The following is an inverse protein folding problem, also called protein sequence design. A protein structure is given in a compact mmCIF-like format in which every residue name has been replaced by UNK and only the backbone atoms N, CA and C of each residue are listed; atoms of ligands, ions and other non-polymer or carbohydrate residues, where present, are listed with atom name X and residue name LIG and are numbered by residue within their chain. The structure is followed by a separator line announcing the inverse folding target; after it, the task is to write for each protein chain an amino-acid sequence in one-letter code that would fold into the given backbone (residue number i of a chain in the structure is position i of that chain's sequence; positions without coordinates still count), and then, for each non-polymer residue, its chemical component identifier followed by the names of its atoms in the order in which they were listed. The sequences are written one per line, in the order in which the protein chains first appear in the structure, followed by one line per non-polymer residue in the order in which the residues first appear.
data_IF_496919621648
#
_entry.id   IF_496919621648
#
_cell.length_a   1.000
_cell.length_b   1.000
_cell.length_c   1.000
_cell.angle_alpha   90.00
_cell.angle_beta   90.00
_cell.angle_gamma   90.00
#
_symmetry.space_group_name_H-M   'P 1'
#
loop_
_entity.id
_entity.type
_entity.pdbx_description
1 polymer ?
#
# COMPACT_ATOMS: atom_id res chain seq x y z
N UNK A 1 -9.11 64.49 -58.31
CA UNK A 1 -9.25 63.14 -58.17
C UNK A 1 -7.66 62.22 -57.50
N UNK A 2 -7.83 60.99 -56.74
CA UNK A 2 -6.99 60.88 -55.96
C UNK A 2 -6.94 60.15 -54.54
N UNK A 3 -8.00 59.32 -54.33
CA UNK A 3 -8.02 58.69 -52.88
C UNK A 3 -7.15 57.13 -53.48
N UNK A 4 -6.65 56.82 -52.35
CA UNK A 4 -6.34 55.41 -52.36
C UNK A 4 -6.25 55.34 -50.75
N UNK A 5 -7.59 54.99 -50.37
CA UNK A 5 -7.40 53.92 -49.26
C UNK A 5 -6.17 52.79 -48.69
N UNK A 6 -5.80 52.61 -47.72
CA UNK A 6 -4.78 51.21 -47.62
C UNK A 6 -5.60 50.97 -46.73
N UNK A 7 -6.51 49.94 -45.87
CA UNK A 7 -6.75 49.42 -44.93
C UNK A 7 -6.01 47.78 -45.60
N UNK A 8 -4.93 47.26 -45.06
CA UNK A 8 -4.53 45.65 -44.88
C UNK A 8 -5.01 45.71 -43.39
N UNK A 9 -5.36 44.58 -43.32
CA UNK A 9 -5.85 43.36 -42.05
C UNK A 9 -4.51 42.29 -42.70
N UNK A 10 -3.68 41.79 -41.62
CA UNK A 10 -4.14 40.64 -40.88
C UNK A 10 -3.29 40.71 -40.04
N UNK A 11 -3.76 40.18 -38.51
CA UNK A 11 -3.52 39.48 -37.94
C UNK A 11 -2.99 38.44 -38.18
N UNK A 12 -1.32 37.72 -37.60
CA UNK A 12 -0.84 36.90 -37.83
C UNK A 12 -0.41 36.55 -36.40
N UNK A 13 -1.56 35.73 -36.36
CA UNK A 13 -1.34 34.49 -35.00
C UNK A 13 -0.46 33.88 -35.28
N UNK A 14 0.87 33.61 -34.29
CA UNK A 14 1.82 32.03 -33.98
C UNK A 14 2.76 32.14 -32.84
N UNK A 15 1.97 31.82 -32.21
CA UNK A 15 2.27 31.48 -30.91
C UNK A 15 2.27 30.14 -30.31
N UNK A 16 3.37 29.51 -30.76
CA UNK A 16 4.03 27.94 -30.67
C UNK A 16 4.59 27.81 -30.04
N UNK A 17 4.94 26.77 -29.07
CA UNK A 17 5.95 26.17 -28.32
C UNK A 17 5.64 26.67 -26.59
N UNK A 18 5.28 25.22 -26.12
CA UNK A 18 5.33 25.59 -24.54
C UNK A 18 4.15 24.66 -23.41
N UNK A 19 3.44 23.55 -24.14
CA UNK A 19 3.44 22.68 -23.30
C UNK A 19 4.05 21.34 -23.29
N UNK A 20 5.16 21.63 -22.53
CA UNK A 20 5.76 20.97 -21.51
C UNK A 20 5.25 19.46 -20.86
N UNK A 21 4.73 18.32 -21.13
CA UNK A 21 4.56 17.54 -21.03
C UNK A 21 5.10 17.66 -19.13
N UNK A 22 3.93 18.13 -18.59
CA UNK A 22 3.95 17.76 -16.93
C UNK A 22 3.69 16.32 -16.50
N UNK A 23 4.52 15.42 -17.15
CA UNK A 23 4.17 14.09 -16.21
C UNK A 23 4.33 14.26 -15.41
N UNK A 24 3.00 14.29 -14.58
CA UNK A 24 2.84 14.23 -12.98
C UNK A 24 3.42 12.62 -13.02
N UNK A 25 4.48 11.89 -12.72
CA UNK A 25 4.85 10.99 -12.13
C UNK A 25 4.46 11.07 -10.61
N UNK A 26 3.34 11.49 -10.20
CA UNK A 26 3.29 11.41 -8.98
C UNK A 26 2.79 9.92 -8.31
N UNK A 27 4.31 8.84 -8.44
CA UNK A 27 4.53 8.08 -7.18
C UNK A 27 3.49 8.34 -6.07
N UNK A 28 2.68 8.00 -6.04
CA UNK A 28 1.93 7.70 -4.69
C UNK A 28 3.10 7.17 -3.57
N UNK A 29 3.26 8.12 -2.85
CA UNK A 29 4.36 7.57 -1.83
C UNK A 29 3.41 6.86 -0.50
N UNK A 30 3.98 6.03 -0.24
CA UNK A 30 3.82 5.15 1.00
C UNK A 30 3.54 5.97 2.37
N UNK A 31 1.95 5.85 2.70
CA UNK A 31 1.80 6.61 3.61
C UNK A 31 1.44 5.50 5.00
N UNK A 32 1.82 6.07 6.31
CA UNK A 32 1.86 5.33 7.54
C UNK A 32 0.43 5.11 7.44
N UNK A 33 0.68 4.44 8.37
CA UNK A 33 -0.79 4.02 8.67
C UNK A 33 -1.42 4.76 9.62
N UNK A 34 -0.72 5.17 10.62
CA UNK A 34 -1.31 6.39 11.89
C UNK A 34 -1.76 7.61 11.09
N UNK A 35 -1.57 7.46 9.45
CA UNK A 35 -1.72 8.44 8.95
C UNK A 35 -2.74 8.55 7.53
N UNK A 36 -2.76 7.00 7.15
CA UNK A 36 -3.44 6.90 6.35
C UNK A 36 -5.26 7.12 6.27
N UNK A 37 -5.87 7.33 5.29
CA UNK A 37 -7.29 6.92 4.50
C UNK A 37 -7.70 6.17 3.65
N UNK A 38 -8.93 5.91 4.00
CA UNK A 38 -9.29 5.46 2.56
C UNK A 38 -8.83 5.61 0.98
N UNK A 39 -8.29 4.63 0.47
CA UNK A 39 -7.41 5.12 -1.03
C UNK A 39 -5.51 5.26 -0.97
N UNK A 40 -5.18 5.46 0.24
CA UNK A 40 -4.27 5.45 0.61
C UNK A 40 -3.37 4.34 0.32
N UNK A 41 -2.10 5.10 -0.51
CA UNK A 41 -1.19 3.52 -0.51
C UNK A 41 -0.62 3.52 0.71
N UNK A 42 -0.51 2.02 1.36
CA UNK A 42 0.23 1.76 2.83
C UNK A 42 1.59 1.40 2.37
N UNK A 43 1.45 0.25 1.15
CA UNK A 43 2.94 -0.52 1.03
C UNK A 43 2.90 -0.68 -0.62
N UNK A 44 4.03 -0.78 -0.98
CA UNK A 44 4.51 -0.69 -2.49
C UNK A 44 5.81 -1.94 -2.40
N UNK A 45 5.64 -3.32 -2.68
CA UNK A 45 7.03 -4.11 -2.23
C UNK A 45 6.26 -5.71 -3.21
N UNK A 46 7.42 -6.20 -3.32
CA UNK A 46 6.59 -7.55 -4.46
C UNK A 46 6.77 -7.45 -5.62
N UNK A 47 6.58 -6.96 -5.80
CA UNK A 47 5.68 -6.33 -7.42
C UNK A 47 4.31 -5.88 -6.92
N UNK A 48 3.55 -6.03 -5.78
CA UNK A 48 2.88 -5.34 -5.28
C UNK A 48 2.54 -4.06 -4.59
N UNK A 49 1.32 -3.36 -4.81
CA UNK A 49 0.65 -2.52 -4.47
C UNK A 49 -0.01 -2.47 -3.19
N UNK A 50 -0.25 -2.10 -2.19
CA UNK A 50 -1.49 -2.46 -1.37
C UNK A 50 -1.80 -1.25 -0.80
N UNK A 51 -3.06 -0.89 -0.99
CA UNK A 51 -4.28 0.45 -0.41
C UNK A 51 -5.28 -0.05 0.48
N UNK A 52 -5.47 1.00 1.45
CA UNK A 52 -6.02 1.22 2.44
C UNK A 52 -7.38 0.86 1.56
N UNK A 53 -8.23 0.33 2.17
CA UNK A 53 -10.01 -0.01 1.65
C UNK A 53 -11.03 0.51 3.07
N UNK A 54 -10.60 0.06 3.86
CA UNK A 54 -11.12 0.23 5.58
C UNK A 54 -9.78 0.10 6.63
N UNK A 55 -10.03 1.27 7.34
CA UNK A 55 -9.63 1.31 7.87
C UNK A 55 -9.48 0.28 9.14
N UNK A 56 -8.08 0.13 9.94
CA UNK A 56 -7.59 -0.76 10.74
C UNK A 56 -8.57 -0.19 12.13
N UNK A 57 -9.35 -1.21 12.99
CA UNK A 57 -9.43 -1.09 14.38
C UNK A 57 -8.37 -0.93 15.29
N UNK A 58 -7.78 -0.25 16.29
CA UNK A 58 -7.04 -0.20 16.93
C UNK A 58 -7.86 -1.15 18.37
N UNK A 59 -7.00 -1.74 18.71
CA UNK A 59 -7.15 -2.97 20.03
C UNK A 59 -6.47 -3.34 21.12
N UNK A 60 -6.44 -4.07 21.60
CA UNK A 60 -5.75 -4.47 22.89
C UNK A 60 -4.35 -5.28 22.26
N UNK A 61 -3.10 -4.68 23.19
CA UNK A 61 -2.05 -5.12 22.84
C UNK A 61 -1.46 -5.14 21.88
N UNK A 62 -1.36 -3.64 21.17
CA UNK A 62 -0.67 -2.86 20.08
C UNK A 62 -1.30 -4.05 18.96
N UNK A 63 -2.70 -4.35 18.92
CA UNK A 63 -3.35 -4.60 17.39
C UNK A 63 -3.76 -3.78 16.62
N UNK A 64 -3.91 -4.08 15.00
CA UNK A 64 -4.72 -3.30 14.65
C UNK A 64 -5.67 -4.27 13.98
N UNK A 65 -6.51 -4.07 14.15
CA UNK A 65 -7.90 -5.27 13.82
C UNK A 65 -8.55 -5.04 12.21
N UNK A 66 -9.10 -6.53 11.61
CA UNK A 66 -10.06 -6.21 11.18
C UNK A 66 -9.68 -4.74 9.80
N UNK A 67 -8.62 -4.76 9.05
CA UNK A 67 -8.32 -3.46 8.24
C UNK A 67 -8.61 -4.23 7.07
N UNK A 68 -9.12 -3.74 5.76
CA UNK A 68 -9.43 -3.97 4.49
C UNK A 68 -8.54 -3.54 3.58
N UNK A 69 -7.89 -4.32 2.87
CA UNK A 69 -6.44 -3.94 2.12
C UNK A 69 -6.90 -4.38 0.45
N UNK A 70 -6.40 -3.89 -0.58
CA UNK A 70 -6.62 -4.19 -1.93
C UNK A 70 -4.89 -4.40 -2.11
N UNK A 71 -4.74 -5.42 -2.79
CA UNK A 71 -3.52 -5.53 -3.24
C UNK A 71 -3.35 -5.93 -4.69
N UNK A 72 -2.97 -5.13 -5.64
CA UNK A 72 -2.85 -5.42 -7.13
C UNK A 72 -1.72 -5.15 -7.05
N UNK A 73 -1.03 -6.11 -8.41
CA UNK A 73 0.18 -6.10 -8.98
C UNK A 73 0.66 -4.70 -9.50
N UNK A 74 1.72 -4.28 -9.01
CA UNK A 74 1.96 -3.28 -9.78
C UNK A 74 2.60 -2.84 -11.03
N UNK A 75 2.34 -3.46 -11.59
CA UNK A 75 2.56 -3.60 -13.34
C UNK A 75 1.42 -3.94 -14.12
N UNK A 76 0.29 -4.19 -13.55
CA UNK A 76 -1.05 -4.02 -14.07
C UNK A 76 -1.15 -5.34 -14.82
N UNK A 77 -0.64 -6.55 -14.23
CA UNK A 77 -0.23 -8.44 -15.19
C UNK A 77 -1.90 -8.87 -14.53
N UNK A 78 -2.18 -8.64 -13.52
CA UNK A 78 -3.57 -9.05 -12.98
C UNK A 78 -4.83 -8.53 -12.71
N UNK A 79 -6.09 -9.13 -12.00
CA UNK A 79 -6.78 -8.54 -11.17
C UNK A 79 -6.16 -8.54 -9.39
N UNK A 80 -6.78 -7.19 -9.17
CA UNK A 80 -6.81 -6.62 -7.62
C UNK A 80 -7.44 -7.98 -6.52
N UNK A 81 -6.68 -8.44 -5.63
CA UNK A 81 -7.08 -9.07 -4.54
C UNK A 81 -7.69 -8.33 -3.17
N UNK A 82 -8.82 -8.31 -2.66
CA UNK A 82 -9.52 -7.88 -1.84
C UNK A 82 -8.41 -8.80 -0.30
N UNK A 83 -8.08 -8.48 0.61
CA UNK A 83 -7.85 -9.11 1.95
C UNK A 83 -8.43 -8.58 3.48
N UNK A 84 -8.96 -8.81 4.16
CA UNK A 84 -9.35 -9.01 5.67
C UNK A 84 -7.95 -8.83 6.73
N UNK A 85 -6.84 -7.84 6.88
CA UNK A 85 -6.21 -7.81 7.66
C UNK A 85 -6.19 -7.68 8.84
N UNK A 86 -5.40 -8.75 9.61
CA UNK A 86 -4.86 -8.32 11.11
C UNK A 86 -3.33 -8.12 11.49
N UNK A 87 -3.32 -7.39 12.44
CA UNK A 87 -1.98 -7.53 12.82
C UNK A 87 -2.16 -6.73 14.75
N UNK A 88 -0.91 -8.00 15.07
CA UNK A 88 -0.34 -8.14 16.75
C UNK A 88 1.08 -7.50 16.16
N UNK A 89 1.31 -6.06 16.79
CA UNK A 89 2.32 -5.94 16.96
C UNK A 89 3.11 -6.39 18.33
N UNK A 90 4.11 -7.02 18.45
CA UNK A 90 4.72 -7.71 20.20
C UNK A 90 5.82 -6.27 20.38
N UNK A 91 6.04 -6.30 21.85
CA UNK A 91 7.10 -5.55 21.89
C UNK A 91 8.49 -5.96 22.61
N UNK A 92 9.62 -5.92 22.00
CA UNK A 92 10.71 -6.63 22.46
C UNK A 92 11.13 -6.30 23.84
N UNK A 93 11.41 -8.09 24.60
CA UNK A 93 11.92 -7.42 25.71
C UNK A 93 10.56 -7.46 26.98
N UNK A 94 9.25 -7.15 26.75
CA UNK A 94 7.91 -7.52 27.55
C UNK A 94 7.70 -8.67 28.11
N UNK A 95 7.66 -8.96 29.17
CA UNK A 95 7.32 -10.21 30.08
C UNK A 95 5.82 -10.39 29.50
N UNK A 96 5.68 -11.70 29.55
CA UNK A 96 4.40 -12.09 28.89
C UNK A 96 4.23 -12.17 27.49
N UNK A 97 4.58 -11.79 26.58
CA UNK A 97 4.69 -11.20 25.45
C UNK A 97 4.91 -12.02 24.34
N UNK A 98 4.72 -12.51 22.63
CA UNK A 98 5.64 -13.20 22.39
C UNK A 98 6.76 -12.37 21.56
N UNK A 99 7.68 -13.05 21.22
CA UNK A 99 8.87 -12.52 20.48
C UNK A 99 8.65 -12.25 18.99
N UNK A 100 7.06 -12.15 18.26
CA UNK A 100 7.00 -12.24 17.26
C UNK A 100 5.77 -10.92 16.50
N UNK A 101 6.28 -10.25 15.47
CA UNK A 101 4.86 -9.68 14.91
C UNK A 101 4.36 -10.52 14.02
N UNK A 102 3.04 -10.58 14.38
CA UNK A 102 1.81 -11.86 14.32
C UNK A 102 1.10 -10.82 13.30
N UNK A 103 1.00 -11.13 11.57
CA UNK A 103 0.55 -10.56 10.70
C UNK A 103 -0.78 -11.31 10.49
N UNK A 104 -1.96 -11.86 10.20
CA UNK A 104 -3.36 -13.02 9.42
C UNK A 104 -3.99 -11.93 8.56
N UNK A 105 -4.71 -12.42 7.84
CA UNK A 105 -5.68 -12.26 6.61
C UNK A 105 -6.49 -13.30 6.20
N UNK A 106 -7.26 -12.88 5.36
CA UNK A 106 -7.95 -13.83 4.51
C UNK A 106 -8.58 -12.94 3.28
N UNK A 107 -8.65 -13.85 2.36
CA UNK A 107 -9.02 -13.12 0.97
C UNK A 107 -10.72 -12.58 1.24
N UNK A 108 -11.12 -11.99 1.09
CA UNK A 108 -12.56 -11.52 0.41
C UNK A 108 -13.17 -11.05 -0.54
N UNK A 109 -14.31 -11.33 -0.78
CA UNK A 109 -15.06 -10.37 -2.39
C UNK A 109 -15.35 -9.12 -2.11
N UNK A 110 -15.98 -8.76 -1.01
CA UNK A 110 -17.04 -7.59 -0.39
C UNK A 110 -16.22 -7.23 0.75
N UNK A 111 -15.53 -5.97 0.83
CA UNK A 111 -15.27 -5.14 1.83
C UNK A 111 -16.33 -4.56 2.98
N UNK A 112 -17.33 -5.12 2.20
CA UNK A 112 -18.31 -3.91 3.39
C UNK A 112 -18.53 -5.54 4.68
N UNK A 113 -18.53 -6.95 3.77
CA UNK A 113 -19.24 -8.10 4.74
C UNK A 113 -18.09 -8.38 5.91
N UNK A 114 -17.94 -8.49 6.92
CA UNK A 114 -17.61 -9.43 7.95
C UNK A 114 -17.19 -10.55 7.44
N UNK A 115 -16.19 -11.15 6.80
CA UNK A 115 -16.16 -12.74 6.58
C UNK A 115 -16.56 -13.51 7.62
N UNK A 116 -16.97 -14.46 7.95
CA UNK A 116 -17.11 -15.61 8.80
C UNK A 116 -15.58 -16.00 9.30
N UNK A 117 -14.66 -15.93 9.56
CA UNK A 117 -13.56 -16.54 10.45
C UNK A 117 -13.51 -17.46 10.01
N UNK A 118 -13.39 -18.05 8.71
CA UNK A 118 -12.76 -19.37 7.80
C UNK A 118 -11.09 -19.92 8.37
N UNK A 119 -11.06 -20.73 9.31
CA UNK A 119 -9.41 -21.57 9.49
C UNK A 119 -8.80 -21.92 7.75
N UNK A 120 -9.67 -22.05 7.28
CA UNK A 120 -9.48 -22.72 5.71
C UNK A 120 -8.41 -21.87 4.53
N UNK A 121 -9.30 -20.78 4.60
CA UNK A 121 -8.76 -19.40 3.82
C UNK A 121 -7.65 -18.59 4.29
N UNK A 122 -7.42 -18.75 5.33
CA UNK A 122 -6.47 -17.74 6.29
C UNK A 122 -5.34 -18.12 6.30
N UNK A 123 -4.50 -16.90 6.04
CA UNK A 123 -3.00 -17.15 5.88
C UNK A 123 -2.96 -16.37 7.39
N UNK A 124 -1.45 -16.86 7.84
CA UNK A 124 -0.78 -16.03 8.97
C UNK A 124 0.69 -15.89 9.02
N UNK A 125 1.53 -14.82 9.05
CA UNK A 125 3.30 -14.70 9.27
C UNK A 125 3.08 -14.65 10.35
N UNK A 126 4.33 -14.88 11.29
CA UNK A 126 5.06 -14.43 12.44
C UNK A 126 6.20 -14.09 11.83
N UNK A 127 6.45 -12.91 12.09
CA UNK A 127 7.73 -13.00 12.28
C UNK A 127 8.63 -12.46 13.09
N UNK A 128 9.97 -13.01 13.35
CA UNK A 128 10.48 -13.34 14.91
C UNK A 128 11.28 -12.42 15.05
N UNK A 129 11.71 -11.58 16.53
CA UNK A 129 12.67 -10.75 16.50
C UNK A 129 13.70 -11.53 16.28
N UNK A 130 14.12 -12.67 16.30
CA UNK A 130 15.40 -13.32 15.74
C UNK A 130 15.63 -13.67 14.59
N UNK A 131 14.76 -12.87 13.57
CA UNK A 131 14.99 -12.71 12.16
C UNK A 131 14.27 -14.09 11.22
N UNK A 132 13.53 -15.23 12.23
CA UNK A 132 13.04 -16.38 11.59
C UNK A 132 11.46 -15.89 11.34
N UNK A 133 11.03 -16.31 10.33
CA UNK A 133 9.60 -16.29 9.40
C UNK A 133 8.96 -17.34 9.50
N UNK A 134 7.80 -17.34 10.01
CA UNK A 134 6.75 -18.53 10.52
C UNK A 134 5.83 -18.43 9.38
N UNK A 135 5.62 -19.31 8.65
CA UNK A 135 4.05 -19.10 7.31
C UNK A 135 3.17 -20.34 7.46
N UNK A 136 1.95 -20.25 7.89
CA UNK A 136 0.66 -20.62 8.30
C UNK A 136 -0.48 -20.20 6.91
N UNK A 137 -0.66 -21.35 6.39
CA UNK A 137 -1.96 -21.17 5.31
C UNK A 137 -1.14 -20.67 3.69
N UNK A 138 -2.32 -20.71 2.96
CA UNK A 138 -1.65 -20.82 1.77
C UNK A 138 -1.34 -19.32 1.26
N UNK A 139 -0.84 -18.16 1.54
CA UNK A 139 -0.11 -17.29 0.84
C UNK A 139 0.43 -17.14 -0.13
N UNK A 140 0.30 -16.99 -0.94
CA UNK A 140 1.40 -17.30 -2.10
C UNK A 140 2.33 -16.49 -2.56
N UNK A 141 2.29 -15.09 -2.37
CA UNK A 141 3.05 -14.29 -2.24
C UNK A 141 3.24 -13.01 -1.15
N UNK A 142 4.30 -12.88 -0.23
CA UNK A 142 4.31 -12.55 1.59
C UNK A 142 5.12 -11.39 1.51
N UNK A 143 6.19 -10.66 0.29
CA UNK A 143 7.19 -9.63 0.04
C UNK A 143 5.62 -8.38 0.57
N UNK A 144 4.73 -8.52 0.23
CA UNK A 144 3.99 -7.09 0.46
C UNK A 144 3.43 -7.18 1.76
N UNK A 145 3.32 -8.53 2.37
CA UNK A 145 2.62 -8.79 3.82
C UNK A 145 3.54 -8.21 4.72
N UNK A 146 5.13 -8.77 4.42
CA UNK A 146 6.13 -8.20 5.63
C UNK A 146 6.06 -6.82 5.48
N UNK A 147 6.04 -5.94 4.25
CA UNK A 147 6.17 -4.48 4.06
C UNK A 147 5.29 -4.06 4.73
N UNK A 148 3.65 -4.69 4.75
CA UNK A 148 2.19 -4.19 5.45
C UNK A 148 2.37 -4.42 6.87
N UNK A 149 3.21 -5.28 7.30
CA UNK A 149 3.66 -5.61 8.53
C UNK A 149 4.33 -4.70 9.07
N UNK A 150 5.32 -4.34 8.70
CA UNK A 150 6.54 -3.47 9.08
C UNK A 150 5.74 -1.66 9.10
N UNK A 151 4.87 -1.55 8.44
CA UNK A 151 3.76 -0.14 8.04
C UNK A 151 2.86 -0.01 9.70
N UNK A 152 2.19 -1.51 9.72
CA UNK A 152 1.40 -1.45 11.14
C UNK A 152 2.21 -1.43 12.40
N UNK A 153 3.22 -2.20 12.14
CA UNK A 153 4.13 -2.57 13.42
C UNK A 153 4.89 -1.27 13.57
N UNK A 154 4.91 -0.55 12.85
CA UNK A 154 6.02 0.73 12.86
C UNK A 154 6.24 1.10 14.60
N UNK A 155 7.97 0.35 15.24
CA UNK A 155 8.33 0.68 16.24
C UNK A 155 9.24 1.86 15.56
N UNK A 156 9.32 3.42 15.82
CA UNK A 156 10.56 4.31 15.54
C UNK A 156 10.04 4.79 14.38
N UNK A 157 11.20 5.16 13.94
CA UNK A 157 11.71 6.16 12.35
C UNK A 157 11.36 5.36 11.63
N UNK A 158 10.17 4.73 10.87
CA UNK A 158 10.45 3.56 9.44
C UNK A 158 10.73 4.51 8.50
N UNK A 159 11.81 3.91 7.81
CA UNK A 159 12.26 4.43 6.03
C UNK A 159 10.50 3.95 5.36
N UNK A 160 10.31 5.17 4.69
CA UNK A 160 9.06 5.14 3.64
C UNK A 160 10.16 5.57 2.20
N UNK A 161 11.44 5.58 1.91
CA UNK A 161 12.03 5.88 1.46
C UNK A 161 12.81 4.61 0.45
N UNK A 162 13.26 3.18 0.77
CA UNK A 162 12.89 2.36 0.42
C UNK A 162 12.05 1.29 -0.18
N UNK A 163 12.37 1.20 -1.63
CA UNK A 163 11.80 -0.08 -2.25
C UNK A 163 13.49 -1.08 -1.63
N UNK A 164 12.74 -1.79 -0.67
CA UNK A 164 13.74 -2.99 -0.28
C UNK A 164 14.33 -3.70 -1.19
N UNK A 165 15.95 -3.72 -1.64
CA UNK A 165 16.39 -4.59 -2.61
C UNK A 165 15.32 -6.47 -2.43
N UNK A 166 15.15 -6.78 -3.56
CA UNK A 166 14.93 -7.55 -3.57
C UNK A 166 16.08 -8.90 -2.97
N UNK A 167 15.49 -9.89 -1.87
CA UNK A 167 16.65 -11.09 -1.40
C UNK A 167 17.00 -11.84 -2.14
N UNK A 168 17.96 -11.44 -2.57
CA UNK A 168 19.01 -12.14 -4.11
C UNK A 168 19.04 -13.78 -2.97
N UNK A 169 18.34 -15.18 -3.36
CA UNK A 169 18.60 -16.00 -3.67
C UNK A 169 19.97 -15.92 -4.07
#
# INVERSE_FOLDING_TARGET
MGAARGRNQQAGLLAALGMALAGCSSSTREVAIQNARTGDLLVEAGGHRVELVRPFQPGVANGQYKGVVKVSPADAGGPPQLHEVSAVCSVEGQPGWPTYDNIYGNPINDPSVKAPFSAKDRWQILYHFDGRVEKIGALAEDGWASRLKDNLCRKGDFNDTVKRPDSKS
#
